data_IF_970026279473
#
_entry.id   IF_970026279473
#
_cell.length_a   1.000
_cell.length_b   1.000
_cell.length_c   1.000
_cell.angle_alpha   90.00
_cell.angle_beta   90.00
_cell.angle_gamma   90.00
#
_symmetry.space_group_name_H-M   'P 1'
#
loop_
_entity.id
_entity.type
_entity.pdbx_description
1 polymer ?
#
# COMPACT_ATOMS: atom_id res chain seq x y z
N UNK A 1 5.97 6.47 -14.84
CA UNK A 1 4.73 5.66 -14.49
C UNK A 1 4.00 5.76 -15.95
N UNK A 2 3.10 4.59 -15.96
CA UNK A 2 2.33 4.18 -16.76
C UNK A 2 0.88 4.32 -16.30
N UNK A 3 0.12 4.78 -17.14
CA UNK A 3 -1.58 3.98 -16.58
C UNK A 3 -1.95 2.88 -17.83
N UNK A 4 -2.64 2.18 -17.32
CA UNK A 4 -2.84 0.89 -18.06
C UNK A 4 -4.28 0.81 -17.94
N UNK A 5 -5.17 0.42 -18.79
CA UNK A 5 -6.60 -0.01 -19.00
C UNK A 5 -7.94 0.46 -18.08
N UNK A 6 -6.69 1.70 -17.88
CA UNK A 6 -7.89 3.01 -16.59
C UNK A 6 -7.92 2.37 -15.46
N UNK A 7 -7.33 1.54 -15.25
CA UNK A 7 -7.00 0.70 -13.89
C UNK A 7 -5.68 0.25 -13.27
N UNK A 8 -4.71 0.60 -13.79
CA UNK A 8 -3.63 0.03 -13.00
C UNK A 8 -2.77 1.31 -13.41
N UNK A 9 -1.70 1.80 -11.90
CA UNK A 9 -0.60 3.17 -12.17
C UNK A 9 0.67 2.15 -12.06
N UNK A 10 1.22 2.17 -12.49
CA UNK A 10 2.58 1.83 -12.71
C UNK A 10 3.54 2.27 -12.37
N UNK A 11 4.21 2.18 -11.34
CA UNK A 11 5.26 3.29 -10.92
C UNK A 11 6.41 2.49 -11.08
N UNK A 12 7.88 2.73 -11.50
CA UNK A 12 8.81 2.17 -11.75
C UNK A 12 10.38 2.78 -12.16
N UNK A 13 11.42 2.40 -11.62
CA UNK A 13 12.41 3.26 -12.01
C UNK A 13 12.64 3.43 -13.49
N UNK A 14 13.08 4.75 -14.15
CA UNK A 14 13.05 5.29 -14.88
C UNK A 14 14.70 5.97 -15.71
N UNK A 15 14.97 5.33 -16.90
CA UNK A 15 16.41 5.81 -17.31
C UNK A 15 16.15 7.97 -16.80
N UNK A 16 17.63 8.05 -16.37
CA UNK A 16 17.84 9.38 -15.68
C UNK A 16 16.93 10.80 -16.36
N UNK A 17 15.53 11.42 -15.87
CA UNK A 17 15.26 12.18 -16.27
C UNK A 17 15.17 13.35 -15.60
N UNK A 18 15.79 13.99 -14.92
CA UNK A 18 16.12 15.27 -13.91
C UNK A 18 14.93 16.53 -14.12
N UNK A 19 13.51 16.08 -14.15
CA UNK A 19 12.44 17.55 -13.86
C UNK A 19 11.15 16.67 -13.19
N UNK A 20 10.89 16.79 -12.04
CA UNK A 20 9.47 16.77 -11.76
C UNK A 20 8.52 17.35 -12.47
N UNK A 21 7.54 16.28 -12.49
CA UNK A 21 6.39 17.23 -12.86
C UNK A 21 4.86 17.12 -12.42
N UNK A 22 3.86 18.12 -13.07
CA UNK A 22 2.98 18.06 -12.45
C UNK A 22 2.32 16.30 -12.78
N UNK A 23 1.40 15.76 -11.71
CA UNK A 23 1.10 14.35 -11.27
C UNK A 23 -0.42 14.73 -12.36
N UNK A 24 -0.44 13.57 -13.16
CA UNK A 24 -1.48 13.02 -13.80
C UNK A 24 -3.41 13.47 -13.11
N UNK A 25 -3.42 14.66 -13.94
CA UNK A 25 -4.75 14.98 -13.10
C UNK A 25 -5.87 14.16 -12.32
N UNK A 26 -6.24 14.59 -11.58
CA UNK A 26 -7.32 13.52 -10.85
C UNK A 26 -8.66 13.70 -11.30
N UNK A 27 -9.24 12.26 -11.50
CA UNK A 27 -10.46 12.16 -11.77
C UNK A 27 -11.44 13.05 -11.09
N UNK A 28 -12.37 13.97 -11.72
CA UNK A 28 -13.61 14.46 -11.42
C UNK A 28 -14.61 14.07 -10.28
N UNK A 29 -14.52 12.48 -9.63
CA UNK A 29 -15.48 11.89 -9.06
C UNK A 29 -14.33 12.02 -7.87
N UNK A 30 -13.01 11.68 -7.68
CA UNK A 30 -11.96 11.53 -6.91
C UNK A 30 -11.75 13.10 -6.15
N UNK A 31 -11.48 14.07 -6.74
CA UNK A 31 -11.70 15.18 -6.35
C UNK A 31 -13.15 15.54 -5.37
N UNK A 32 -13.58 15.41 -6.05
CA UNK A 32 -15.28 15.77 -4.85
C UNK A 32 -15.27 14.90 -3.58
N UNK A 33 -15.20 13.75 -4.00
CA UNK A 33 -14.23 12.51 -2.86
C UNK A 33 -13.57 13.13 -1.93
N UNK A 34 -12.28 13.52 -2.41
CA UNK A 34 -11.11 14.09 -1.19
C UNK A 34 -11.99 15.45 -0.74
N UNK A 35 -12.66 16.50 -1.57
CA UNK A 35 -13.34 17.34 -1.09
C UNK A 35 -14.21 17.17 -0.20
N UNK A 36 -14.85 15.96 0.09
CA UNK A 36 -16.14 15.69 0.83
C UNK A 36 -15.06 15.38 1.86
N UNK A 37 -14.21 14.28 2.00
CA UNK A 37 -13.45 13.90 2.98
C UNK A 37 -12.33 15.13 3.89
N UNK A 38 -12.01 15.66 3.20
CA UNK A 38 -10.87 16.29 3.28
C UNK A 38 -10.68 17.94 3.63
N UNK A 39 -12.08 18.57 3.18
CA UNK A 39 -12.49 19.92 2.52
C UNK A 39 -11.83 20.47 1.52
N UNK A 40 -12.07 21.44 0.71
CA UNK A 40 -11.67 22.35 -0.43
C UNK A 40 -10.23 22.66 -0.02
N UNK A 41 -9.34 23.43 0.71
CA UNK A 41 -8.01 23.64 0.85
C UNK A 41 -7.26 22.29 0.64
N UNK A 42 -7.46 21.47 1.15
CA UNK A 42 -6.92 20.05 1.20
C UNK A 42 -7.14 19.38 -0.01
N UNK A 43 -8.07 19.09 -0.64
CA UNK A 43 -8.39 18.43 -2.18
C UNK A 43 -7.61 19.41 -3.25
N UNK A 44 -7.99 20.61 -3.19
CA UNK A 44 -6.93 21.59 -4.17
C UNK A 44 -5.37 20.86 -4.17
N UNK A 45 -5.15 21.16 -2.91
CA UNK A 45 -3.48 20.85 -2.83
C UNK A 45 -3.03 19.70 -2.75
N UNK A 46 -3.83 18.25 -2.57
CA UNK A 46 -3.60 17.26 -3.45
C UNK A 46 -3.45 17.23 -4.98
N UNK A 47 -4.36 18.02 -5.29
CA UNK A 47 -4.92 17.93 -7.04
C UNK A 47 -3.82 19.20 -7.80
N UNK A 48 -2.94 19.67 -6.89
CA UNK A 48 -2.08 20.70 -7.62
C UNK A 48 -0.71 20.18 -7.04
N UNK A 49 -0.35 19.08 -6.32
CA UNK A 49 0.73 18.54 -5.96
C UNK A 49 1.71 18.17 -6.83
N UNK A 50 2.83 18.66 -6.83
CA UNK A 50 3.53 17.83 -8.09
C UNK A 50 4.08 16.08 -7.94
N UNK A 51 4.55 15.44 -8.71
CA UNK A 51 4.77 14.34 -8.81
C UNK A 51 6.14 14.66 -8.77
N UNK A 52 7.34 13.20 -8.50
CA UNK A 52 8.43 12.94 -9.55
C UNK A 52 8.66 11.91 -9.99
N UNK A 53 7.41 11.28 -10.75
CA UNK A 53 7.16 10.05 -11.66
C UNK A 53 6.85 10.76 -13.08
N UNK A 54 7.74 10.52 -13.83
CA UNK A 54 7.67 11.27 -15.47
C UNK A 54 6.77 9.61 -16.03
N UNK A 55 5.88 10.61 -17.10
CA UNK A 55 4.64 9.67 -17.68
C UNK A 55 5.18 8.87 -18.97
N UNK A 56 5.18 8.00 -18.42
CA UNK A 56 5.70 6.93 -19.93
C UNK A 56 7.23 6.96 -20.64
N UNK A 57 8.11 7.34 -19.57
CA UNK A 57 9.59 7.85 -19.06
C UNK A 57 9.89 5.82 -19.42
N UNK A 58 11.19 5.67 -20.06
CA UNK A 58 11.58 4.36 -20.68
C UNK A 58 12.30 4.30 -18.82
N UNK A 59 12.19 3.05 -18.86
CA UNK A 59 12.49 2.11 -17.44
C UNK A 59 13.99 2.13 -17.56
N UNK A 60 14.71 2.14 -16.20
CA UNK A 60 16.31 1.87 -16.11
C UNK A 60 16.13 0.60 -16.58
N UNK A 61 17.37 0.08 -16.88
CA UNK A 61 18.08 -1.06 -17.38
C UNK A 61 18.05 -2.38 -16.03
N UNK A 62 17.48 -3.70 -16.21
CA UNK A 62 17.24 -4.72 -15.65
C UNK A 62 15.95 -4.88 -14.68
N UNK A 63 15.72 -6.11 -14.26
CA UNK A 63 14.48 -6.89 -14.02
C UNK A 63 14.84 -6.46 -12.24
N UNK A 64 13.51 -5.95 -11.60
CA UNK A 64 12.81 -5.90 -10.81
C UNK A 64 12.20 -5.91 -9.58
N UNK A 65 11.87 -6.42 -8.54
CA UNK A 65 10.54 -6.65 -8.01
C UNK A 65 9.22 -6.26 -7.66
N UNK A 66 8.33 -6.99 -7.80
CA UNK A 66 7.27 -6.17 -8.23
C UNK A 66 6.14 -6.63 -6.91
N UNK A 67 5.68 -4.95 -6.83
CA UNK A 67 4.23 -4.66 -5.22
C UNK A 67 3.05 -4.61 -6.20
N UNK A 68 2.22 -5.77 -5.65
CA UNK A 68 1.02 -5.14 -6.50
C UNK A 68 0.10 -4.43 -5.34
N UNK A 69 -0.27 -3.30 -5.46
CA UNK A 69 -0.71 -2.37 -4.48
C UNK A 69 -2.48 -2.43 -4.24
N UNK A 70 -3.15 -2.43 -3.44
CA UNK A 70 -4.73 -1.97 -3.35
C UNK A 70 -4.59 -1.06 -2.13
N UNK A 71 -5.11 0.10 -2.49
CA UNK A 71 -5.95 1.12 -1.77
C UNK A 71 -7.15 0.55 -0.67
N UNK A 72 -7.31 1.58 -0.03
CA UNK A 72 -8.31 1.46 0.58
C UNK A 72 -10.33 1.52 0.28
N UNK A 73 -11.40 1.09 0.65
CA UNK A 73 -12.58 1.37 -0.01
C UNK A 73 -12.58 2.51 -0.17
N UNK A 74 -13.35 2.90 -1.43
CA UNK A 74 -13.57 4.14 -1.99
C UNK A 74 -12.17 5.67 -1.58
N UNK A 75 -10.83 4.66 -1.86
CA UNK A 75 -9.84 5.44 -2.03
C UNK A 75 -9.12 5.16 -3.36
N UNK A 76 -8.07 6.18 -3.84
CA UNK A 76 -7.81 6.00 -4.78
C UNK A 76 -6.14 5.51 -4.70
N UNK A 77 -5.66 4.92 -5.81
CA UNK A 77 -3.94 4.62 -6.05
C UNK A 77 -3.39 6.22 -5.54
N UNK A 78 -3.76 6.95 -6.16
CA UNK A 78 -3.47 8.51 -6.39
C UNK A 78 -3.36 9.22 -5.41
N UNK A 79 -4.22 8.48 -3.84
CA UNK A 79 -4.11 8.66 -2.34
C UNK A 79 -3.04 8.83 -1.47
N UNK A 80 -2.00 7.61 -2.60
CA UNK A 80 -0.89 7.05 -1.87
C UNK A 80 0.52 7.48 -2.57
N UNK A 81 0.35 8.29 -3.76
CA UNK A 81 1.53 8.75 -4.20
C UNK A 81 3.09 8.52 -3.85
N UNK A 82 3.14 9.60 -2.67
CA UNK A 82 4.02 9.64 -2.17
C UNK A 82 4.89 8.54 -1.81
N UNK A 83 3.88 7.51 -1.06
CA UNK A 83 4.77 6.35 -0.34
C UNK A 83 4.85 5.25 -2.00
N UNK A 84 4.33 5.41 -3.22
CA UNK A 84 4.11 4.55 -4.01
C UNK A 84 5.49 4.87 -4.80
N UNK A 85 5.52 6.05 -4.46
CA UNK A 85 6.71 6.87 -5.42
C UNK A 85 7.75 6.87 -4.85
N UNK A 86 8.11 6.58 -3.55
CA UNK A 86 8.94 6.53 -2.66
C UNK A 86 9.52 4.60 -2.22
N UNK A 87 8.54 3.90 -2.84
CA UNK A 87 8.86 2.74 -2.88
C UNK A 87 9.53 2.14 -4.34
N UNK A 88 9.00 2.87 -5.71
CA UNK A 88 9.70 2.81 -6.59
C UNK A 88 10.67 3.85 -6.97
N UNK A 89 11.43 5.03 -6.28
CA UNK A 89 12.58 5.34 -6.50
C UNK A 89 13.80 4.18 -5.72
N UNK A 90 13.13 3.01 -4.98
CA UNK A 90 14.27 1.99 -4.13
C UNK A 90 13.93 1.04 -5.22
N UNK A 91 13.91 1.35 -6.35
CA UNK A 91 14.13 0.20 -7.18
C UNK A 91 12.66 -1.26 -7.26
N UNK A 92 11.47 -0.52 -7.27
CA UNK A 92 10.91 -1.75 -7.28
C UNK A 92 9.57 -1.20 -8.26
N UNK A 93 9.17 -2.43 -8.58
CA UNK A 93 7.99 -1.83 -9.79
C UNK A 93 6.59 -2.03 -8.74
N UNK A 94 5.85 -0.82 -8.95
CA UNK A 94 4.65 -0.34 -8.41
C UNK A 94 3.15 -0.99 -9.12
N UNK A 95 2.87 -1.94 -8.95
CA UNK A 95 1.47 -2.23 -9.80
C UNK A 95 0.36 -1.51 -9.34
N UNK A 96 0.55 -0.62 -9.32
CA UNK A 96 -1.15 0.30 -7.77
C UNK A 96 -2.87 -0.16 -8.87
N UNK A 97 -3.65 -0.83 -7.75
CA UNK A 97 -4.80 -0.80 -8.60
C UNK A 97 -5.84 0.69 -8.53
N UNK A 98 -6.10 1.33 -9.38
CA UNK A 98 -6.11 2.49 -9.18
C UNK A 98 -7.32 2.53 -7.98
N UNK A 99 -8.37 2.00 -8.62
CA UNK A 99 -9.53 2.21 -7.59
C UNK A 99 -9.94 0.61 -7.21
N UNK A 100 -10.43 0.12 -5.82
CA UNK A 100 -11.19 -1.10 -5.63
C UNK A 100 -12.41 -1.38 -6.49
N UNK A 101 -12.98 -2.51 -6.58
CA UNK A 101 -14.17 -3.18 -7.38
C UNK A 101 -15.46 -2.32 -6.62
N UNK A 102 -16.54 -1.83 -7.41
CA UNK A 102 -17.45 -1.22 -7.38
C UNK A 102 -17.75 -2.48 -6.25
N UNK A 103 -19.18 -1.72 -5.17
CA UNK A 103 -19.48 -3.12 -3.79
C UNK A 103 -20.27 -1.73 -3.30
N UNK A 104 -21.56 -2.89 -2.49
CA UNK A 104 -22.23 -1.78 -1.29
C UNK A 104 -21.69 -1.82 0.20
N UNK A 105 -20.81 -3.25 0.06
CA UNK A 105 -19.90 -3.94 1.51
C UNK A 105 -18.46 -3.92 1.20
N UNK A 106 -17.52 -3.74 2.31
CA UNK A 106 -16.19 -4.11 1.85
C UNK A 106 -15.77 -5.01 0.87
N UNK A 107 -15.20 -4.67 -0.55
CA UNK A 107 -15.32 -5.86 -1.28
C UNK A 107 -13.69 -6.88 -1.39
N UNK A 108 -13.81 -7.36 -0.08
CA UNK A 108 -12.25 -8.23 0.25
C UNK A 108 -11.99 -9.21 -0.79
N UNK A 109 -12.72 -9.90 -1.22
CA UNK A 109 -12.83 -11.03 -2.10
C UNK A 109 -12.60 -10.58 -3.28
N UNK A 110 -13.32 -9.50 -4.12
CA UNK A 110 -12.93 -9.07 -5.38
C UNK A 110 -11.61 -8.11 -5.26
N UNK A 111 -11.46 -7.47 -4.53
CA UNK A 111 -10.16 -7.07 -4.48
C UNK A 111 -9.06 -8.19 -3.61
N UNK A 112 -9.37 -8.82 -3.45
CA UNK A 112 -7.92 -10.24 -3.69
C UNK A 112 -8.31 -10.67 -4.74
N UNK A 113 -9.10 -10.87 -5.63
CA UNK A 113 -9.17 -11.43 -7.05
C UNK A 113 -8.15 -10.16 -7.98
N UNK A 114 -8.55 -8.59 -7.99
CA UNK A 114 -7.85 -8.37 -8.47
C UNK A 114 -6.54 -7.78 -8.32
N UNK A 115 -6.05 -7.79 -7.27
CA UNK A 115 -4.64 -8.43 -6.76
C UNK A 115 -3.98 -9.43 -7.29
N UNK A 116 -4.45 -10.78 -7.61
CA UNK A 116 -3.85 -11.67 -8.06
C UNK A 116 -4.51 -10.93 -9.86
N UNK A 117 -4.99 -10.65 -10.57
CA UNK A 117 -4.92 -10.31 -11.85
C UNK A 117 -3.71 -9.20 -12.21
N UNK A 118 -3.30 -8.60 -11.13
CA UNK A 118 -2.13 -7.46 -11.16
C UNK A 118 -1.04 -8.43 -11.20
N UNK A 119 -1.05 -9.44 -10.55
CA UNK A 119 0.03 -10.87 -10.48
C UNK A 119 -0.06 -11.35 -11.86
N UNK A 120 -1.08 -11.70 -12.57
CA UNK A 120 -0.82 -11.88 -13.64
C UNK A 120 -0.04 -11.56 -14.95
N UNK A 121 -1.13 -9.81 -14.46
CA UNK A 121 -0.60 -8.77 -15.26
C UNK A 121 0.71 -8.82 -15.21
N UNK A 122 2.08 -8.66 -13.97
CA UNK A 122 3.22 -8.29 -14.11
C UNK A 122 3.63 -9.84 -14.46
N UNK A 123 3.49 -10.89 -14.52
CA UNK A 123 3.77 -12.24 -14.91
C UNK A 123 3.91 -12.79 -16.50
N UNK A 124 3.04 -11.94 -16.86
CA UNK A 124 2.53 -11.85 -18.09
C UNK A 124 1.90 -10.20 -18.35
N UNK A 125 2.95 -9.54 -18.65
CA UNK A 125 3.13 -8.31 -19.72
C UNK A 125 2.94 -8.85 -20.69
N UNK A 126 2.17 -9.47 -21.15
CA UNK A 126 1.54 -10.55 -22.02
C UNK A 126 0.91 -9.83 -23.16
N UNK A 127 2.04 -10.00 -24.30
CA UNK A 127 1.26 -10.10 -25.92
C UNK A 127 1.00 -8.61 -26.75
N UNK A 128 1.04 -7.36 -25.83
CA UNK A 128 0.87 -6.32 -26.22
C UNK A 128 1.03 -4.72 -25.41
N UNK A 129 1.67 -3.88 -26.18
CA UNK A 129 1.75 -2.32 -26.11
C UNK A 129 2.49 -1.99 -25.25
N UNK A 130 3.02 -2.84 -24.05
CA UNK A 130 3.98 -2.27 -22.90
C UNK A 130 5.09 -3.16 -23.23
N UNK A 131 5.38 -4.28 -23.88
CA UNK A 131 6.55 -4.83 -24.00
C UNK A 131 8.15 -4.34 -23.23
N UNK A 132 8.20 -3.29 -23.60
CA UNK A 132 9.28 -2.41 -23.78
C UNK A 132 9.47 -2.26 -21.61
N UNK A 133 8.31 -2.69 -20.95
CA UNK A 133 8.69 -2.75 -19.49
C UNK A 133 8.60 -4.26 -18.92
N UNK A 134 8.75 -5.34 -19.76
CA UNK A 134 8.71 -6.63 -19.40
C UNK A 134 10.54 -6.95 -18.95
N UNK A 135 11.23 -5.88 -19.30
CA UNK A 135 12.49 -6.52 -18.85
C UNK A 135 12.97 -5.52 -17.80
N UNK A 136 12.08 -4.39 -17.53
CA UNK A 136 12.00 -4.34 -16.14
C UNK A 136 11.61 -4.78 -14.76
N UNK A 137 10.67 -6.57 -14.92
CA UNK A 137 9.49 -6.72 -14.39
C UNK A 137 10.87 -8.21 -13.75
N UNK A 138 10.89 -8.53 -12.88
CA UNK A 138 11.02 -9.75 -12.03
C UNK A 138 9.32 -10.50 -11.71
N UNK A 139 9.27 -11.06 -12.50
CA UNK A 139 8.06 -11.98 -11.96
C UNK A 139 8.09 -12.71 -11.13
N UNK A 140 8.91 -13.43 -10.82
CA UNK A 140 8.92 -14.19 -9.45
C UNK A 140 9.14 -13.54 -8.35
N UNK A 141 9.51 -12.22 -8.20
CA UNK A 141 9.68 -11.44 -6.82
C UNK A 141 7.81 -10.93 -7.25
N UNK A 142 7.15 -11.50 -6.59
CA UNK A 142 5.38 -10.68 -6.47
C UNK A 142 5.22 -10.80 -4.78
N UNK A 143 5.00 -9.57 -4.42
CA UNK A 143 4.99 -9.05 -3.12
C UNK A 143 3.42 -8.22 -3.31
N UNK A 144 2.34 -8.46 -2.59
CA UNK A 144 0.99 -8.29 -2.42
C UNK A 144 0.91 -7.12 -0.92
N UNK A 145 0.43 -5.49 -1.29
CA UNK A 145 0.40 -4.74 -0.57
C UNK A 145 -1.04 -3.79 -0.75
N UNK A 146 -1.28 -3.48 0.80
CA UNK A 146 -2.26 -3.11 0.52
C UNK A 146 -2.92 -2.07 1.99
N UNK A 147 -3.22 -0.68 1.86
CA UNK A 147 -4.32 -0.22 2.49
C UNK A 147 -5.66 -0.35 2.77
N UNK A 148 -6.21 -0.60 4.59
CA UNK A 148 -7.33 -0.83 4.86
C UNK A 148 -7.78 -2.32 4.37
N UNK A 149 -8.96 -2.14 3.29
CA UNK A 149 -9.74 -3.15 2.83
C UNK A 149 -8.90 -3.92 1.85
N UNK A 150 -8.13 -3.03 1.34
CA UNK A 150 -7.00 -3.66 0.25
C UNK A 150 -5.80 -4.49 0.94
N UNK A 151 -5.59 -4.10 1.98
CA UNK A 151 -4.43 -4.83 2.81
C UNK A 151 -4.75 -6.02 4.11
N UNK A 152 -6.01 -5.83 3.86
CA UNK A 152 -6.92 -7.29 4.61
C UNK A 152 -7.02 -8.24 3.25
N UNK A 153 -7.33 -7.92 2.05
CA UNK A 153 -7.62 -8.28 0.69
C UNK A 153 -6.18 -9.14 0.24
N UNK A 154 -5.11 -8.18 0.61
CA UNK A 154 -3.93 -8.35 0.25
C UNK A 154 -3.67 -10.10 0.66
N UNK A 155 -3.78 -10.21 1.98
CA UNK A 155 -3.29 -11.61 2.75
C UNK A 155 -4.17 -12.24 2.26
N UNK A 156 -5.46 -11.97 1.86
CA UNK A 156 -6.84 -12.99 1.79
C UNK A 156 -6.13 -13.79 0.11
N UNK A 157 -5.10 -12.37 -0.74
CA UNK A 157 -5.42 -13.22 -1.82
C UNK A 157 -3.20 -14.11 -1.92
N UNK A 158 -3.10 -13.90 -0.98
CA UNK A 158 -2.10 -14.73 -0.48
C UNK A 158 -2.12 -15.53 0.13
N UNK A 159 -3.28 -15.97 0.77
CA UNK A 159 -3.74 -17.20 1.43
C UNK A 159 -4.20 -17.75 0.26
N UNK A 160 -4.74 -17.54 -0.39
CA UNK A 160 -5.08 -18.53 -1.85
C UNK A 160 -3.92 -18.74 -3.16
N UNK A 161 -2.95 -17.91 -2.89
CA UNK A 161 -1.51 -17.72 -3.73
C UNK A 161 -0.57 -18.23 -2.93
N UNK A 162 0.45 -19.42 -3.05
CA UNK A 162 1.32 -19.43 -2.17
C UNK A 162 3.09 -19.49 -3.26
N UNK A 163 2.30 -18.75 -4.55
CA UNK A 163 3.70 -18.41 -5.00
C UNK A 163 4.20 -17.34 -4.69
N UNK A 164 3.18 -15.80 -4.42
CA UNK A 164 4.00 -14.77 -4.01
C UNK A 164 4.70 -14.93 -2.89
N UNK A 165 5.71 -14.09 -2.98
CA UNK A 165 6.79 -13.49 -1.84
C UNK A 165 6.68 -13.22 -0.61
N UNK A 166 4.90 -12.83 -0.33
CA UNK A 166 4.35 -11.98 0.92
C UNK A 166 3.42 -11.44 0.73
N UNK A 167 2.40 -10.51 1.85
CA UNK A 167 1.56 -9.82 1.56
C UNK A 167 1.90 -8.82 2.75
N UNK A 168 1.69 -7.29 2.73
CA UNK A 168 1.55 -6.83 3.72
C UNK A 168 -0.04 -5.94 3.85
N UNK A 169 -0.49 -6.03 5.22
CA UNK A 169 -1.59 -5.34 5.30
C UNK A 169 -1.07 -3.91 6.22
N UNK A 170 -1.54 -2.81 5.43
CA UNK A 170 -1.35 -1.71 5.95
C UNK A 170 -2.80 -1.50 7.11
N UNK A 171 -2.84 -1.07 7.76
CA UNK A 171 -4.14 -1.08 8.72
C UNK A 171 -5.66 -1.59 8.37
N UNK A 172 -5.67 -2.93 7.67
CA UNK A 172 -6.85 -3.17 6.85
C UNK A 172 -7.21 -4.03 8.26
N UNK A 173 -8.51 -3.95 8.64
CA UNK A 173 -8.88 -5.05 9.74
C UNK A 173 -9.41 -6.39 9.05
N UNK A 174 -9.53 -7.32 9.84
CA UNK A 174 -9.48 -8.95 8.84
C UNK A 174 -11.00 -9.04 9.10
N UNK A 175 -12.02 -8.49 8.65
CA UNK A 175 -13.37 -9.07 8.98
C UNK A 175 -13.87 -9.37 7.70
N UNK A 176 -15.36 -10.08 7.91
CA UNK A 176 -15.73 -10.72 6.50
C UNK A 176 -15.23 -11.70 6.22
N UNK A 177 -14.99 -11.90 4.80
CA UNK A 177 -13.64 -12.76 3.99
C UNK A 177 -12.57 -12.71 4.35
N UNK A 178 -12.41 -11.83 4.38
CA UNK A 178 -10.71 -11.54 5.21
C UNK A 178 -10.52 -12.25 6.34
N UNK A 179 -11.55 -12.89 7.26
CA UNK A 179 -11.20 -13.10 8.33
C UNK A 179 -11.02 -14.78 8.28
N UNK A 180 -11.16 -15.56 6.86
CA UNK A 180 -11.05 -16.70 6.61
C UNK A 180 -9.36 -16.65 6.40
N UNK A 181 -8.76 -15.83 6.26
CA UNK A 181 -7.30 -15.79 5.63
C UNK A 181 -6.40 -16.33 6.50
N UNK A 182 -5.50 -17.62 5.44
CA UNK A 182 -4.45 -18.46 6.12
C UNK A 182 -3.43 -18.63 4.95
N UNK A 183 -2.40 -17.14 4.99
CA UNK A 183 -1.34 -17.37 4.15
C UNK A 183 0.07 -17.97 4.75
N UNK A 184 -0.15 -18.94 3.98
CA UNK A 184 1.57 -19.70 4.10
C UNK A 184 2.93 -19.22 3.54
N UNK A 185 2.89 -17.56 3.37
CA UNK A 185 3.64 -16.60 2.59
C UNK A 185 3.90 -15.48 4.00
N UNK A 186 5.31 -15.01 4.00
CA UNK A 186 5.60 -14.10 5.10
C UNK A 186 4.11 -13.20 4.82
N UNK A 187 3.70 -12.63 6.37
CA UNK A 187 3.34 -11.24 6.15
C UNK A 187 3.42 -10.32 7.18
N UNK A 188 3.45 -9.19 7.15
CA UNK A 188 3.31 -7.61 7.63
C UNK A 188 1.94 -7.31 8.32
N UNK A 189 2.06 -7.03 9.08
CA UNK A 189 1.02 -6.26 9.32
C UNK A 189 1.13 -5.51 9.90
N UNK A 190 0.76 -3.93 9.79
CA UNK A 190 0.97 -2.08 9.98
C UNK A 190 -0.34 -2.19 10.73
N UNK A 191 -0.45 -1.71 11.96
CA UNK A 191 -1.51 -1.03 12.25
C UNK A 191 -1.35 0.22 13.21
N UNK A 192 -2.63 0.92 12.99
CA UNK A 192 -2.58 2.21 13.74
C UNK A 192 -2.98 1.86 15.15
N UNK A 193 -2.57 3.27 15.83
CA UNK A 193 -3.08 3.24 17.17
C UNK A 193 -4.00 4.31 17.92
N UNK A 194 -5.31 3.47 17.96
CA UNK A 194 -6.47 4.42 18.39
C UNK A 194 -6.28 4.25 20.01
N UNK A 195 -6.23 5.55 21.15
CA UNK A 195 -6.20 5.09 22.64
C UNK A 195 -7.52 5.13 22.88
N UNK A 196 -8.47 5.53 22.48
CA UNK A 196 -10.01 5.19 22.81
C UNK A 196 -10.72 4.05 22.64
N UNK A 197 -9.56 2.93 21.64
CA UNK A 197 -10.26 2.00 21.18
C UNK A 197 -11.02 0.74 21.88
N UNK A 198 -11.84 0.71 21.96
CA UNK A 198 -12.96 -0.46 23.05
C UNK A 198 -12.00 -1.66 22.69
N UNK A 199 -12.12 -2.01 24.24
CA UNK A 199 -11.67 -3.51 24.60
C UNK A 199 -12.00 -4.77 23.85
N UNK A 200 -13.45 -4.45 23.43
CA UNK A 200 -13.86 -5.81 23.01
C UNK A 200 -13.43 -5.11 20.88
N UNK A 201 -13.01 -4.73 20.56
CA UNK A 201 -12.28 -4.57 19.15
C UNK A 201 -11.23 -4.99 19.26
N UNK A 202 -10.46 -4.68 20.10
CA UNK A 202 -8.46 -5.06 20.44
C UNK A 202 -9.14 -6.58 20.73
N UNK A 203 -9.99 -7.26 21.60
CA UNK A 203 -9.46 -8.40 21.35
C UNK A 203 -10.52 -9.26 20.54
N UNK A 204 -11.37 -9.00 19.68
CA UNK A 204 -11.49 -8.96 18.49
C UNK A 204 -10.44 -9.33 17.59
N UNK A 205 -9.66 -8.51 17.23
CA UNK A 205 -8.74 -8.13 15.90
C UNK A 205 -7.98 -9.36 16.89
N UNK A 206 -6.87 -9.23 17.77
CA UNK A 206 -6.03 -10.10 18.50
C UNK A 206 -6.23 -11.91 18.14
N UNK A 207 -8.12 -12.10 18.36
CA UNK A 207 -8.39 -13.03 18.08
C UNK A 207 -8.18 -13.43 16.79
N UNK A 208 -8.78 -12.79 15.54
CA UNK A 208 -8.77 -12.85 14.23
C UNK A 208 -7.35 -12.95 13.51
N UNK A 209 -6.49 -12.52 14.46
CA UNK A 209 -5.00 -11.99 14.15
C UNK A 209 -4.50 -13.99 14.53
N UNK A 210 -4.70 -13.72 15.47
CA UNK A 210 -4.33 -15.36 16.30
C UNK A 210 -4.31 -16.24 14.64
N UNK A 211 -5.47 -16.52 14.15
CA UNK A 211 -5.81 -17.18 13.49
C UNK A 211 -5.32 -16.97 11.77
N UNK A 212 -5.15 -15.92 11.87
CA UNK A 212 -4.61 -16.01 10.32
C UNK A 212 -3.34 -15.92 10.28
N UNK A 213 -2.42 -15.61 11.49
CA UNK A 213 -1.00 -15.94 11.59
C UNK A 213 -0.84 -17.25 11.69
N UNK A 214 -1.59 -17.66 11.75
CA UNK A 214 -1.26 -19.48 12.67
C UNK A 214 -0.56 -19.99 11.36
N UNK A 215 -0.72 -19.88 10.04
CA UNK A 215 -0.22 -20.70 8.75
C UNK A 215 1.15 -19.94 8.48
N UNK A 216 1.76 -18.67 8.42
CA UNK A 216 2.08 -17.73 7.97
C UNK A 216 3.51 -18.54 8.21
N UNK A 217 4.87 -18.10 7.35
CA UNK A 217 6.12 -18.99 7.67
C UNK A 217 6.32 -17.61 8.06
N UNK A 218 6.46 -16.30 8.40
CA UNK A 218 6.75 -15.33 9.03
C UNK A 218 6.01 -14.14 9.16
N UNK A 219 4.77 -14.57 10.28
CA UNK A 219 3.91 -13.19 10.45
C UNK A 219 4.78 -12.09 11.46
N UNK A 220 4.65 -10.84 10.99
CA UNK A 220 5.01 -9.99 12.31
C UNK A 220 3.81 -8.82 12.01
N UNK A 221 3.39 -8.21 13.31
CA UNK A 221 2.20 -7.36 13.30
C UNK A 221 2.91 -6.18 14.18
N UNK A 222 2.85 -5.11 14.06
CA UNK A 222 3.36 -4.22 14.32
C UNK A 222 2.58 -2.70 14.26
N UNK A 223 2.36 -2.52 15.71
CA UNK A 223 1.66 -1.44 15.97
C UNK A 223 2.51 0.43 15.84
N UNK A 224 2.09 1.11 15.07
CA UNK A 224 2.98 2.24 15.39
C UNK A 224 2.32 3.53 16.15
N UNK A 225 2.70 3.82 17.02
CA UNK A 225 2.40 5.32 17.49
C UNK A 225 2.30 6.09 16.95
N UNK A 226 1.20 6.89 17.30
CA UNK A 226 0.57 7.95 16.61
C UNK A 226 0.04 8.55 15.83
N UNK A 227 -0.02 6.78 14.87
CA UNK A 227 -0.89 6.54 13.70
C UNK A 227 -2.03 6.38 14.21
N UNK A 228 -3.12 7.19 13.20
CA UNK A 228 -4.20 6.84 13.01
C UNK A 228 -4.51 6.27 11.16
N UNK A 229 -6.12 5.58 11.03
CA UNK A 229 -5.65 4.76 9.79
C UNK A 229 -5.45 5.50 8.48
N UNK A 230 -5.47 7.18 8.67
CA UNK A 230 -5.25 8.10 7.34
C UNK A 230 -4.05 8.14 7.28
N UNK A 231 -2.71 7.84 8.55
CA UNK A 231 -1.67 8.44 8.15
C UNK A 231 -0.76 7.61 7.15
N UNK A 232 -1.43 6.72 6.59
CA UNK A 232 -0.42 6.21 5.73
C UNK A 232 -0.87 6.65 4.05
N UNK A 233 -1.57 7.43 3.64
CA UNK A 233 -1.52 8.18 3.03
C UNK A 233 -1.68 9.70 2.59
N UNK A 234 -1.17 10.44 1.98
CA UNK A 234 -0.88 11.57 1.34
C UNK A 234 -1.68 12.30 2.01
N UNK A 235 -2.94 12.83 2.12
CA UNK A 235 -3.55 13.50 3.33
C UNK A 235 -3.17 13.28 4.76
N UNK A 236 -2.06 12.79 5.24
CA UNK A 236 -1.32 13.12 5.97
C UNK A 236 -0.58 14.57 6.20
N UNK A 237 0.20 14.22 4.99
CA UNK A 237 0.94 15.85 5.12
C UNK A 237 0.00 17.26 5.14
N UNK A 238 -1.29 17.40 5.18
CA UNK A 238 -1.49 18.41 5.24
C UNK A 238 -3.09 18.18 6.21
N UNK A 239 -2.46 17.36 7.45
CA UNK A 239 -3.70 16.65 8.65
C UNK A 239 -4.37 18.19 8.99
N UNK A 240 -3.02 18.94 9.26
CA UNK A 240 -3.64 20.36 9.87
C UNK A 240 -4.39 21.15 9.37
N UNK A 241 -4.74 20.82 8.30
CA UNK A 241 -5.96 22.12 7.08
C UNK A 241 -7.54 20.84 6.87
N UNK A 242 -7.16 19.82 7.69
CA UNK A 242 -8.21 18.97 7.67
C UNK A 242 -9.26 19.38 8.72
N UNK A 243 -10.58 19.43 8.22
CA UNK A 243 -11.79 19.88 9.21
C UNK A 243 -11.68 19.00 10.39
N UNK A 244 -11.55 19.71 11.75
CA UNK A 244 -11.26 18.97 13.02
C UNK A 244 -12.29 17.42 13.16
N UNK A 245 -13.40 17.72 12.67
CA UNK A 245 -14.29 16.27 12.52
C UNK A 245 -13.63 15.07 12.31
N UNK A 246 -12.94 15.67 10.80
CA UNK A 246 -12.28 14.19 9.98
C UNK A 246 -11.03 14.49 10.71
N UNK A 247 -10.48 15.45 10.77
CA UNK A 247 -9.21 15.23 11.30
C UNK A 247 -8.76 14.28 12.70
N UNK A 248 -9.45 14.66 13.03
CA UNK A 248 -9.75 13.78 14.68
C UNK A 248 -9.94 12.40 14.88
N UNK A 249 -10.66 11.90 14.42
CA UNK A 249 -10.68 10.25 14.05
C UNK A 249 -10.06 9.84 12.78
N UNK A 250 -9.42 10.71 11.65
CA UNK A 250 -8.24 9.94 10.24
C UNK A 250 -6.88 10.09 10.90
N UNK A 251 -6.38 11.01 11.91
CA UNK A 251 -5.22 10.87 11.34
C UNK A 251 -4.80 11.79 13.08
N UNK A 252 -3.26 10.78 13.22
CA UNK A 252 -2.57 11.17 14.84
C UNK A 252 -1.87 11.81 14.31
N UNK A 253 -0.72 11.92 15.38
CA UNK A 253 0.02 13.15 15.81
C UNK A 253 1.77 12.90 15.79
N UNK A 254 1.69 11.68 14.88
CA UNK A 254 2.75 11.51 14.17
C UNK A 254 3.34 12.31 13.53
N UNK A 255 4.86 12.52 13.15
CA UNK A 255 4.99 13.62 12.18
C UNK A 255 5.06 13.00 10.65
N UNK A 256 4.04 13.84 9.79
CA UNK A 256 3.51 13.12 8.48
C UNK A 256 4.17 12.60 7.58
N UNK A 257 5.55 13.24 7.25
CA UNK A 257 6.59 12.81 5.98
C UNK A 257 7.30 11.92 6.44
N UNK A 258 7.64 12.03 7.87
CA UNK A 258 8.73 10.80 8.55
C UNK A 258 7.50 9.49 8.72
N UNK A 259 5.96 9.43 9.28
CA UNK A 259 5.24 8.43 8.71
C UNK A 259 5.06 7.69 7.50
N UNK A 260 5.12 8.86 6.50
CA UNK A 260 4.98 8.20 5.18
C UNK A 260 5.79 7.66 4.77
N UNK A 261 7.18 7.66 5.05
CA UNK A 261 8.93 7.48 4.75
C UNK A 261 9.08 6.27 5.58
N UNK A 262 8.31 6.18 7.01
CA UNK A 262 8.35 4.62 7.68
C UNK A 262 7.60 4.13 7.39
N UNK A 263 6.70 4.19 6.59
CA UNK A 263 5.57 2.83 5.77
C UNK A 263 6.21 2.60 4.41
N UNK A 264 7.50 3.47 3.88
CA UNK A 264 8.06 3.32 2.69
C UNK A 264 9.19 2.34 3.19
N UNK A 265 9.90 2.63 4.29
CA UNK A 265 11.12 1.68 4.32
C UNK A 265 10.63 0.26 5.25
N UNK A 266 9.42 0.40 5.74
CA UNK A 266 8.75 -0.93 6.25
C UNK A 266 8.56 -2.01 5.35
N UNK A 267 7.37 -1.46 4.52
CA UNK A 267 7.29 -1.93 2.89
C UNK A 267 8.26 -2.25 1.91
N UNK A 268 9.51 -1.84 2.12
CA UNK A 268 10.58 -2.16 1.23
C UNK A 268 11.73 -2.96 1.21
N UNK A 269 11.98 -2.94 3.68
CA UNK A 269 12.27 -3.92 3.81
C UNK A 269 11.94 -5.18 3.55
N UNK A 270 10.44 -5.19 4.21
CA UNK A 270 9.87 -6.42 3.66
C UNK A 270 9.86 -7.18 2.91
N UNK A 271 9.97 -6.34 1.99
CA UNK A 271 10.26 -6.91 0.33
C UNK A 271 11.57 -7.21 -0.36
N UNK A 272 12.93 -6.56 0.51
CA UNK A 272 13.90 -6.87 0.03
C UNK A 272 14.04 -8.54 0.82
N UNK A 273 13.51 -8.62 2.36
CA UNK A 273 13.77 -10.12 2.54
C UNK A 273 12.99 -10.86 2.16
N UNK A 274 11.75 -11.13 1.83
CA UNK A 274 11.17 -11.97 1.13
C UNK A 274 11.48 -12.51 -0.20
N UNK A 275 11.77 -11.09 -0.78
CA UNK A 275 11.47 -11.09 -2.35
C UNK A 275 12.97 -10.80 -2.90
N UNK A 276 13.70 -10.31 -2.06
CA UNK A 276 15.52 -10.20 -2.18
C UNK A 276 16.63 -10.66 -1.84
N UNK A 277 16.13 -11.66 -0.74
CA UNK A 277 16.56 -12.16 0.32
C UNK A 277 17.70 -11.56 1.05
N UNK A 278 17.63 -10.06 2.14
CA UNK A 278 18.77 -9.76 2.51
C UNK A 278 18.06 -8.53 3.13
N UNK A 279 17.16 -8.38 3.26
CA UNK A 279 16.08 -7.14 3.69
C UNK A 279 16.09 -6.73 5.00
N UNK A 280 16.09 -7.98 5.90
CA UNK A 280 15.28 -7.64 7.51
C UNK A 280 16.58 -6.99 8.31
N UNK A 281 17.95 -7.43 8.57
CA UNK A 281 18.89 -6.54 8.95
C UNK A 281 19.06 -5.31 8.57
N UNK A 282 18.93 -5.13 7.01
CA UNK A 282 18.92 -3.48 6.90
C UNK A 282 17.62 -2.83 7.12
N UNK A 283 16.39 -2.98 6.97
CA UNK A 283 15.19 -2.45 7.66
C UNK A 283 15.52 -2.50 9.39
N UNK A 284 16.11 -3.28 9.67
CA UNK A 284 16.63 -3.30 11.32
C UNK A 284 17.06 -1.80 11.69
N UNK A 285 18.24 -1.08 10.52
CA UNK A 285 19.00 -0.46 10.55
C UNK A 285 18.26 0.79 10.21
N UNK A 286 17.06 0.82 9.65
CA UNK A 286 16.45 2.24 8.38
C UNK A 286 15.10 2.96 9.60
N UNK A 287 14.53 1.59 10.32
CA UNK A 287 13.59 1.92 10.92
C UNK A 287 14.16 2.40 12.71
N UNK A 288 13.22 3.27 12.72
CA UNK A 288 12.90 3.92 14.41
C UNK A 288 12.37 3.16 14.87
N UNK A 289 12.18 1.17 15.41
CA UNK A 289 11.75 0.82 15.90
C UNK A 289 10.82 1.13 17.60
N UNK A 290 11.29 2.33 17.99
CA UNK A 290 10.26 3.10 19.11
C UNK A 290 9.21 3.21 18.93
N UNK A 291 8.94 3.74 17.56
CA UNK A 291 7.66 4.23 17.38
C UNK A 291 6.90 2.85 16.66
N UNK A 292 7.92 1.94 15.84
CA UNK A 292 6.74 0.91 15.62
C UNK A 292 6.85 -0.69 16.59
N UNK A 293 6.14 -0.85 17.26
CA UNK A 293 6.11 -1.74 18.51
C UNK A 293 5.66 -2.99 17.94
N UNK A 294 6.31 -3.63 17.78
CA UNK A 294 5.76 -5.68 17.68
C UNK A 294 4.67 -5.63 18.98
N UNK A 295 3.19 -6.29 18.19
CA UNK A 295 2.33 -6.49 18.69
C UNK A 295 2.70 -7.97 19.82
N UNK A 296 2.78 -7.79 21.18
CA UNK A 296 2.62 -9.18 22.02
C UNK A 296 1.58 -10.36 21.53
N UNK A 297 1.71 -11.56 21.73
CA UNK A 297 0.83 -12.13 21.09
C UNK A 297 -0.26 -13.01 21.95
#
# INVERSE_FOLDING_TARGET
>A
MVERDGRWLIYYPAEMNHTAQAAPALPKDHIADLKRRFGSVVSQALEAGMGFAVANAHPATGARPVIVFAPGWHMMAQDYRAVLEDIASRGYVVMALERLPESQTPPYAATARALTEGEALAAGIAADRMDWLNAAIDSQKIVFVGHSVGGAAAVLAASRNPTVKGAVNLDGDYANEAASARPTVPVLYMLSYAPDEAASSIARRAEVWRQVKAKSSAPLALQVQGFRHLNFMDAALLAEQVPLKARANGFGYYIPAAGLRMTADLVAAFCDEYGNGNGWALAQKRVHWRDAIPLAD
#
